data_IF_568330300639
#
_entry.id   IF_568330300639
#
_cell.length_a   1.000
_cell.length_b   1.000
_cell.length_c   1.000
_cell.angle_alpha   90.00
_cell.angle_beta   90.00
_cell.angle_gamma   90.00
#
_symmetry.space_group_name_H-M   'P 1'
#
loop_
_entity.id
_entity.type
_entity.pdbx_description
1 polymer ?
#
# COMPACT_ATOMS: atom_id res chain seq x y z
N UNK A 1 -20.08 -18.84 16.80
CA UNK A 1 -20.55 -19.09 15.53
C UNK A 1 -22.20 -18.51 15.61
N UNK A 2 -22.66 -17.50 15.55
CA UNK A 2 -24.16 -17.28 15.06
C UNK A 2 -24.62 -17.46 13.58
N UNK A 3 -25.53 -18.43 14.00
CA UNK A 3 -26.50 -19.03 13.01
C UNK A 3 -27.66 -18.51 13.15
N UNK A 4 -27.73 -17.18 11.94
CA UNK A 4 -29.27 -17.06 11.78
C UNK A 4 -29.68 -17.48 10.73
N UNK A 5 -31.16 -17.87 11.18
CA UNK A 5 -31.61 -18.64 9.44
C UNK A 5 -31.97 -17.68 8.26
N UNK A 6 -31.92 -18.66 7.26
CA UNK A 6 -31.85 -18.05 5.93
C UNK A 6 -32.74 -16.79 5.67
N UNK A 7 -34.13 -17.11 6.59
CA UNK A 7 -34.81 -16.06 5.99
C UNK A 7 -34.50 -14.40 6.25
N UNK A 8 -34.28 -14.92 8.08
CA UNK A 8 -33.84 -13.13 8.56
C UNK A 8 -32.45 -12.83 7.59
N UNK A 9 -31.36 -13.42 7.16
CA UNK A 9 -30.07 -13.23 6.16
C UNK A 9 -30.69 -12.56 4.87
N UNK A 10 -31.67 -13.30 4.44
CA UNK A 10 -32.68 -12.40 3.13
C UNK A 10 -33.38 -11.25 3.39
N UNK A 11 -33.88 -11.24 4.67
CA UNK A 11 -34.17 -9.94 5.11
C UNK A 11 -33.51 -9.19 4.75
N UNK A 12 -32.45 -9.06 5.93
CA UNK A 12 -30.83 -8.20 6.20
C UNK A 12 -30.12 -8.06 5.12
N UNK A 13 -30.06 -8.44 3.99
CA UNK A 13 -29.33 -8.05 2.49
C UNK A 13 -30.58 -7.29 1.94
N UNK A 14 -31.49 -7.58 1.86
CA UNK A 14 -32.50 -6.87 0.61
C UNK A 14 -32.89 -5.09 1.59
N UNK A 15 -32.71 -5.22 2.96
CA UNK A 15 -32.35 -3.91 3.57
C UNK A 15 -31.33 -3.12 3.23
N UNK A 16 -30.18 -3.87 3.38
CA UNK A 16 -28.73 -3.64 2.71
C UNK A 16 -28.46 -2.91 1.40
N UNK A 17 -29.32 -3.85 1.00
CA UNK A 17 -29.53 -3.33 -0.98
C UNK A 17 -30.55 -1.76 -0.94
N UNK A 18 -31.27 -1.38 -0.08
CA UNK A 18 -32.24 -0.29 -0.46
C UNK A 18 -31.03 0.93 0.64
N UNK A 19 -30.23 0.68 1.67
CA UNK A 19 -29.68 1.13 2.31
C UNK A 19 -28.24 1.51 1.45
N UNK A 20 -27.39 1.42 0.42
CA UNK A 20 -26.32 1.12 -0.08
C UNK A 20 -25.97 2.30 -0.40
N UNK A 21 -26.93 2.81 -1.28
CA UNK A 21 -26.52 4.26 -1.39
C UNK A 21 -26.47 5.61 -0.52
N UNK A 22 -26.67 5.46 0.44
CA UNK A 22 -26.79 6.18 1.16
C UNK A 22 -25.09 5.81 2.68
N UNK A 23 -25.24 4.77 2.48
CA UNK A 23 -23.65 4.33 3.14
C UNK A 23 -22.28 5.29 2.50
N UNK A 24 -21.52 5.89 3.33
CA UNK A 24 -20.40 6.47 3.22
C UNK A 24 -19.05 5.31 2.30
N UNK A 25 -18.23 6.47 1.92
CA UNK A 25 -17.11 4.90 1.24
C UNK A 25 -16.23 4.10 2.07
N UNK A 26 -16.17 4.04 3.58
CA UNK A 26 -16.09 3.48 4.51
C UNK A 26 -17.30 1.86 4.51
N UNK A 27 -18.02 2.33 4.40
CA UNK A 27 -19.57 1.15 4.98
C UNK A 27 -19.44 0.49 3.74
N UNK A 28 -19.45 1.06 2.64
CA UNK A 28 -19.33 -0.10 1.26
C UNK A 28 -17.96 -0.66 1.07
N UNK A 29 -16.72 -0.40 2.14
CA UNK A 29 -15.81 -0.91 2.04
C UNK A 29 -15.85 -1.88 2.68
N UNK A 30 -16.48 -1.43 4.15
CA UNK A 30 -17.12 -2.73 5.29
C UNK A 30 -17.69 -4.00 4.50
N UNK A 31 -18.74 -3.31 3.97
CA UNK A 31 -19.98 -3.84 3.25
C UNK A 31 -19.49 -5.21 2.13
N UNK A 32 -18.36 -4.35 1.19
CA UNK A 32 -17.53 -5.26 0.21
C UNK A 32 -16.84 -6.23 1.02
N UNK A 33 -15.76 -6.00 1.88
CA UNK A 33 -15.54 -6.86 2.68
C UNK A 33 -16.02 -8.32 3.28
N UNK A 34 -17.04 -8.09 3.47
CA UNK A 34 -18.40 -8.92 4.17
C UNK A 34 -18.68 -9.97 3.12
N UNK A 35 -19.19 -9.05 1.76
CA UNK A 35 -20.09 -9.96 0.80
C UNK A 35 -18.79 -10.29 -0.28
N UNK A 36 -17.72 -10.18 -0.75
CA UNK A 36 -16.91 -9.95 -1.46
C UNK A 36 -16.60 -11.71 -1.52
N UNK A 37 -15.48 -12.06 -0.27
CA UNK A 37 -15.30 -13.47 -0.40
C UNK A 37 -16.01 -14.23 -0.63
N UNK A 38 -15.50 -15.28 -1.50
CA UNK A 38 -16.53 -16.71 -2.25
C UNK A 38 -16.76 -17.74 -1.31
N UNK A 39 -16.28 -17.92 0.04
CA UNK A 39 -16.67 -18.80 0.79
C UNK A 39 -17.59 -18.58 1.96
N UNK A 40 -18.03 -17.52 2.18
CA UNK A 40 -19.19 -16.79 2.89
C UNK A 40 -20.77 -17.33 2.30
N UNK A 41 -21.25 -18.62 2.95
CA UNK A 41 -22.65 -19.31 2.57
C UNK A 41 -23.60 -18.73 2.77
N UNK A 42 -23.67 -17.50 1.89
CA UNK A 42 -24.55 -16.49 1.28
C UNK A 42 -25.78 -16.96 0.14
N UNK A 43 -27.07 -16.88 0.24
CA UNK A 43 -27.73 -16.84 -0.99
C UNK A 43 -27.10 -16.42 -2.10
N UNK A 44 -26.63 -16.87 -3.24
CA UNK A 44 -25.67 -16.72 -4.82
C UNK A 44 -26.52 -15.38 -5.19
N UNK A 45 -27.86 -14.54 -5.28
CA UNK A 45 -28.29 -14.53 -6.01
C UNK A 45 -27.95 -13.30 -5.83
N UNK A 46 -28.43 -13.02 -4.01
CA UNK A 46 -28.50 -11.50 -3.56
C UNK A 46 -27.49 -11.00 -3.20
N UNK A 47 -26.08 -12.10 -3.12
CA UNK A 47 -24.62 -11.71 -2.84
C UNK A 47 -24.39 -11.23 -4.22
N UNK A 48 -24.46 -11.03 -5.38
CA UNK A 48 -24.12 -10.79 -6.69
C UNK A 48 -24.71 -9.20 -6.89
N UNK A 49 -26.16 -9.46 -6.62
CA UNK A 49 -26.72 -7.95 -6.87
C UNK A 49 -26.29 -7.04 -5.72
N UNK A 50 -25.79 -7.58 -4.62
CA UNK A 50 -25.22 -6.33 -3.37
C UNK A 50 -23.27 -6.04 -4.22
N UNK A 51 -22.62 -6.86 -4.28
CA UNK A 51 -21.58 -6.60 -4.85
C UNK A 51 -21.33 -5.41 -5.60
N UNK A 52 -22.53 -5.96 -7.01
CA UNK A 52 -22.43 -4.79 -7.91
C UNK A 52 -23.34 -3.57 -7.58
N UNK A 53 -24.03 -3.82 -7.02
CA UNK A 53 -24.59 -1.90 -6.08
C UNK A 53 -23.51 -1.79 -5.45
N UNK A 54 -22.32 -1.95 -4.43
CA UNK A 54 -21.67 -1.75 -4.07
C UNK A 54 -20.31 -1.30 -5.07
N UNK A 55 -20.46 -2.11 -5.87
CA UNK A 55 -19.25 -1.20 -7.11
C UNK A 55 -19.68 -0.20 -7.82
N UNK A 56 -21.33 -0.24 -7.92
CA UNK A 56 -21.70 1.01 -8.76
C UNK A 56 -21.53 2.30 -7.64
N UNK A 57 -22.01 2.10 -6.48
CA UNK A 57 -21.84 3.60 -5.47
C UNK A 57 -20.30 3.62 -5.57
N UNK A 58 -19.42 2.69 -5.22
CA UNK A 58 -17.89 3.19 -5.09
C UNK A 58 -17.73 4.02 -6.52
N UNK A 59 -18.09 3.60 -7.30
CA UNK A 59 -17.74 4.53 -8.90
C UNK A 59 -18.19 5.57 -9.22
N UNK A 60 -19.48 5.79 -8.80
CA UNK A 60 -20.26 6.95 -8.34
C UNK A 60 -19.49 7.78 -7.84
N UNK A 61 -18.97 7.50 -6.44
CA UNK A 61 -18.66 8.45 -5.19
C UNK A 61 -17.34 8.92 -5.99
N UNK A 62 -16.51 7.69 -6.25
CA UNK A 62 -14.99 8.13 -7.24
C UNK A 62 -15.06 9.61 -8.29
N UNK A 63 -16.57 9.39 -8.97
CA UNK A 63 -16.44 10.34 -9.90
C UNK A 63 -16.76 11.48 -9.02
N UNK A 64 -17.44 11.88 -8.34
CA UNK A 64 -18.04 12.93 -7.78
C UNK A 64 -17.65 13.81 -6.32
N UNK A 65 -16.24 13.38 -5.82
CA UNK A 65 -15.75 13.46 -4.50
C UNK A 65 -15.15 14.11 -4.73
N UNK A 66 -15.37 15.49 -3.09
CA UNK A 66 -14.54 15.59 -2.46
C UNK A 66 -13.64 14.78 -2.44
N UNK A 67 -12.12 14.71 -2.08
CA UNK A 67 -11.29 13.97 -2.08
C UNK A 67 -11.01 13.11 -0.85
N UNK A 68 -11.78 12.06 -1.03
CA UNK A 68 -11.67 11.10 -0.18
C UNK A 68 -9.76 11.24 0.65
N UNK A 69 -10.49 10.44 1.70
CA UNK A 69 -9.15 10.65 2.58
C UNK A 69 -7.86 9.43 2.18
N UNK A 70 -6.63 9.80 1.72
CA UNK A 70 -5.83 9.22 1.43
C UNK A 70 -5.73 7.85 2.27
N UNK A 71 -6.19 7.74 3.14
CA UNK A 71 -6.41 6.44 4.09
C UNK A 71 -7.42 5.50 3.81
N UNK A 72 -8.57 6.22 3.05
CA UNK A 72 -9.86 5.52 2.68
C UNK A 72 -9.04 5.33 0.59
N UNK A 73 -8.99 5.64 0.39
CA UNK A 73 -8.19 5.52 -1.38
C UNK A 73 -6.85 4.40 -0.73
N UNK A 74 -6.31 4.35 -0.01
CA UNK A 74 -5.41 3.20 0.91
C UNK A 74 -6.45 1.59 0.92
N UNK A 75 -7.21 2.08 1.58
CA UNK A 75 -8.46 1.00 2.03
C UNK A 75 -9.06 0.23 0.56
N UNK A 76 -9.13 1.15 -0.41
CA UNK A 76 -9.33 0.77 -1.81
C UNK A 76 -8.65 0.20 -2.48
N UNK A 77 -7.53 0.14 -2.16
CA UNK A 77 -5.44 -0.23 -3.20
C UNK A 77 -5.92 -1.53 -2.34
N UNK A 78 -6.28 -1.82 -0.98
CA UNK A 78 -6.53 -2.78 -0.58
C UNK A 78 -6.89 -3.84 -0.95
N UNK A 79 -8.49 -3.40 -1.26
CA UNK A 79 -9.55 -4.25 -1.64
C UNK A 79 -9.22 -4.80 -2.91
N UNK A 80 -8.46 -4.04 -3.86
CA UNK A 80 -8.22 -3.90 -5.36
C UNK A 80 -8.54 -5.33 -5.68
N UNK A 81 -8.60 -6.72 -5.27
CA UNK A 81 -8.82 -7.84 -5.86
C UNK A 81 -9.63 -8.47 -6.22
N UNK A 82 -10.73 -7.32 -6.17
CA UNK A 82 -12.50 -7.76 -6.06
C UNK A 82 -13.22 -6.55 -7.05
N UNK A 83 -12.29 -5.63 -7.55
CA UNK A 83 -12.54 -4.61 -7.98
C UNK A 83 -12.30 -4.53 -9.85
N UNK A 84 -13.49 -4.67 -10.63
CA UNK A 84 -13.20 -4.60 -11.95
C UNK A 84 -11.86 -3.25 -12.58
N UNK A 85 -11.35 -3.53 -13.44
CA UNK A 85 -10.31 -2.81 -14.13
C UNK A 85 -10.50 -1.39 -14.32
N UNK A 86 -11.68 -0.99 -14.50
CA UNK A 86 -12.18 0.37 -14.75
C UNK A 86 -12.03 1.27 -13.33
N UNK A 87 -12.37 0.51 -11.93
CA UNK A 87 -12.85 0.67 -10.94
C UNK A 87 -10.84 1.42 -10.58
N UNK A 88 -10.59 0.44 -10.90
CA UNK A 88 -9.06 0.46 -10.04
C UNK A 88 -8.23 1.81 -10.64
N UNK A 89 -8.79 1.71 -11.88
CA UNK A 89 -7.71 3.01 -12.56
C UNK A 89 -8.41 3.84 -11.69
N UNK A 90 -9.96 4.17 -12.09
CA UNK A 90 -10.27 5.49 -11.17
C UNK A 90 -10.04 5.72 -9.94
N UNK A 91 -9.64 4.41 -8.86
CA UNK A 91 -8.69 4.65 -7.61
C UNK A 91 -7.31 5.33 -7.79
N UNK A 92 -6.58 5.02 -8.70
CA UNK A 92 -5.17 5.06 -8.62
C UNK A 92 -5.14 6.10 -9.23
N UNK A 93 -6.01 6.78 -10.11
CA UNK A 93 -6.30 8.34 -10.57
C UNK A 93 -6.37 9.29 -9.93
N UNK A 94 -7.60 8.80 -9.11
CA UNK A 94 -7.71 9.84 -7.64
C UNK A 94 -6.66 9.85 -6.62
N UNK A 95 -5.80 8.59 -6.10
CA UNK A 95 -5.02 8.62 -5.38
C UNK A 95 -3.67 9.38 -6.07
N UNK A 96 -3.49 9.54 -7.37
CA UNK A 96 -2.55 10.29 -7.91
C UNK A 96 -2.77 11.93 -7.71
N UNK A 97 -4.38 12.14 -8.08
CA UNK A 97 -4.18 13.41 -8.14
C UNK A 97 -4.45 14.11 -6.27
N UNK A 98 -4.97 13.22 -5.60
CA UNK A 98 -4.86 13.48 -3.90
C UNK A 98 -3.63 13.13 -3.60
N UNK A 99 -2.25 12.52 -4.07
CA UNK A 99 -1.23 12.86 -3.62
C UNK A 99 -0.38 14.24 -4.05
N UNK A 100 -1.10 14.70 -5.37
CA UNK A 100 -0.49 15.74 -6.36
C UNK A 100 -1.00 17.40 -5.52
N UNK A 101 -2.34 17.18 -4.72
CA UNK A 101 -3.04 18.46 -4.72
C UNK A 101 -2.44 18.71 -2.94
N UNK A 102 -1.89 17.45 -2.19
CA UNK A 102 -1.69 17.29 -0.56
C UNK A 102 -0.35 17.95 -0.38
N UNK A 103 -0.02 18.42 0.35
CA UNK A 103 1.66 18.90 0.56
C UNK A 103 1.99 17.90 1.59
N UNK A 104 1.25 17.66 2.48
CA UNK A 104 2.07 17.38 3.82
C UNK A 104 1.10 15.55 4.00
N UNK A 105 2.09 14.92 3.28
CA UNK A 105 1.54 13.12 4.00
C UNK A 105 2.34 12.49 4.95
N UNK A 106 2.01 11.61 5.18
CA UNK A 106 2.78 10.87 6.65
C UNK A 106 4.03 10.26 5.83
N UNK A 107 5.14 9.55 6.11
CA UNK A 107 5.66 9.16 5.41
C UNK A 107 5.41 7.56 5.95
N UNK A 108 4.52 7.15 6.69
CA UNK A 108 4.38 5.61 6.57
C UNK A 108 3.14 5.75 5.64
N UNK A 109 2.47 6.65 5.40
CA UNK A 109 1.12 5.92 4.17
C UNK A 109 1.71 6.00 3.22
N UNK A 110 3.17 6.78 2.83
CA UNK A 110 3.35 6.69 1.83
C UNK A 110 3.91 5.63 1.15
N UNK A 111 4.97 5.34 2.15
CA UNK A 111 5.94 3.71 2.34
C UNK A 111 5.00 2.49 2.70
N UNK A 112 3.41 2.58 3.04
CA UNK A 112 2.47 1.63 3.22
C UNK A 112 1.82 1.35 1.02
N UNK A 113 1.70 2.54 0.62
CA UNK A 113 1.11 2.75 -0.32
C UNK A 113 2.20 2.02 -1.22
N UNK A 114 3.40 2.23 -1.31
CA UNK A 114 4.27 1.33 -2.10
C UNK A 114 4.32 0.03 -1.88
N UNK A 115 4.21 -0.27 -0.84
CA UNK A 115 3.98 -1.85 -0.28
C UNK A 115 2.71 -2.85 -0.55
N UNK A 116 1.45 -1.80 -0.75
CA UNK A 116 0.36 -2.13 -1.50
C UNK A 116 0.88 -2.12 -2.92
N UNK A 117 1.17 -1.50 -3.27
CA UNK A 117 1.15 -1.80 -5.08
C UNK A 117 2.17 -2.65 -5.31
N UNK A 118 3.07 -2.72 -4.79
CA UNK A 118 4.15 -3.73 -4.73
C UNK A 118 3.60 -5.59 -4.18
N UNK A 119 2.31 -5.36 -3.28
CA UNK A 119 1.85 -6.58 -3.20
C UNK A 119 0.82 -7.03 -4.03
N UNK A 120 0.15 -6.21 -4.69
CA UNK A 120 -0.67 -6.40 -5.94
C UNK A 120 -0.25 -6.38 -7.28
N UNK A 121 1.08 -6.08 -7.62
CA UNK A 121 1.60 -5.88 -8.70
C UNK A 121 1.30 -4.72 -9.43
N UNK A 122 0.87 -3.72 -8.78
CA UNK A 122 0.28 -2.58 -9.42
C UNK A 122 0.87 -2.00 -10.38
N UNK A 123 1.29 -1.64 -11.24
CA UNK A 123 2.69 -0.63 -11.87
C UNK A 123 2.04 0.26 -12.62
N UNK A 124 1.00 1.20 -11.74
CA UNK A 124 0.91 2.32 -12.31
C UNK A 124 2.00 3.15 -12.14
N UNK A 125 3.34 3.44 -13.28
CA UNK A 125 3.90 4.32 -12.94
C UNK A 125 3.81 5.77 -12.79
N UNK A 126 2.69 6.58 -13.11
CA UNK A 126 2.25 7.75 -12.49
C UNK A 126 2.33 8.12 -11.16
N UNK A 127 1.43 7.19 -10.56
CA UNK A 127 1.21 6.71 -9.14
C UNK A 127 2.23 6.29 -8.59
N UNK A 128 3.10 5.82 -8.86
CA UNK A 128 4.36 5.11 -8.51
C UNK A 128 5.49 6.67 -8.00
N UNK A 129 5.24 7.16 -9.49
CA UNK A 129 6.13 8.49 -9.39
C UNK A 129 5.45 10.02 -8.87
N UNK A 130 4.53 9.65 -8.23
CA UNK A 130 3.84 10.62 -7.52
C UNK A 130 3.94 10.51 -5.80
N UNK A 131 4.21 8.84 -5.83
CA UNK A 131 4.63 8.75 -4.19
C UNK A 131 6.17 9.20 -4.41
N UNK A 132 6.78 8.54 -5.15
CA UNK A 132 8.39 8.83 -4.97
C UNK A 132 8.75 10.17 -4.97
N UNK A 133 8.15 10.52 -6.00
CA UNK A 133 8.28 12.43 -5.53
C UNK A 133 8.09 13.47 -4.34
N UNK A 134 7.02 12.49 -3.20
CA UNK A 134 6.28 12.64 -2.37
C UNK A 134 7.87 12.86 -1.07
N UNK A 135 8.04 11.36 -1.12
CA UNK A 135 8.99 10.51 -0.47
C UNK A 135 10.49 11.03 -0.97
N UNK A 136 10.35 11.78 -1.55
CA UNK A 136 12.08 12.57 -1.72
C UNK A 136 12.06 14.07 -0.93
N UNK A 137 10.66 14.45 -0.59
CA UNK A 137 10.62 16.05 0.17
C UNK A 137 10.86 15.42 1.61
N UNK A 138 10.79 14.46 1.89
CA UNK A 138 11.32 14.07 3.45
C UNK A 138 12.84 14.68 4.13
N UNK A 139 12.35 14.93 4.63
CA UNK A 139 14.31 15.21 5.44
C UNK A 139 14.84 13.63 6.08
N UNK A 140 16.03 13.65 5.85
CA UNK A 140 16.63 12.38 6.89
C UNK A 140 16.11 12.78 8.41
N UNK A 141 16.14 13.80 8.84
CA UNK A 141 15.55 13.86 10.42
C UNK A 141 14.19 12.98 10.81
N UNK A 142 13.40 14.10 9.44
CA UNK A 142 11.96 13.12 9.56
C UNK A 142 11.85 12.02 9.77
N UNK A 143 12.75 10.92 9.59
CA UNK A 143 12.68 9.46 9.53
C UNK A 143 13.40 8.52 10.97
N UNK A 144 13.75 9.17 11.49
CA UNK A 144 14.78 8.51 12.98
C UNK A 144 14.60 7.61 13.45
N UNK A 145 12.86 7.04 13.09
CA UNK A 145 12.51 5.99 13.73
C UNK A 145 11.94 4.65 13.10
N UNK A 146 12.58 4.42 12.07
CA UNK A 146 11.98 3.71 10.91
C UNK A 146 12.49 2.55 10.09
N UNK A 147 13.77 2.26 10.02
CA UNK A 147 14.36 1.33 9.48
C UNK A 147 13.73 0.21 8.56
N UNK A 148 13.02 -0.83 9.17
CA UNK A 148 12.22 -1.59 8.59
C UNK A 148 11.04 -0.71 7.49
N UNK A 149 10.69 0.10 7.51
CA UNK A 149 9.60 0.91 6.96
C UNK A 149 10.62 1.30 5.32
N UNK A 150 11.53 1.86 5.55
CA UNK A 150 12.58 1.97 4.64
C UNK A 150 13.25 0.88 3.79
N UNK A 151 13.42 -0.31 4.41
CA UNK A 151 13.70 -1.38 3.96
C UNK A 151 12.70 -1.94 2.45
N UNK A 152 11.29 -2.31 3.68
CA UNK A 152 10.06 -2.29 2.73
C UNK A 152 10.08 -1.57 1.64
N UNK A 153 9.98 -0.49 1.86
CA UNK A 153 9.96 0.28 0.52
C UNK A 153 10.39 0.67 -0.35
N UNK A 154 11.94 -0.12 -0.13
CA UNK A 154 12.98 -0.20 -1.13
C UNK A 154 12.54 -1.60 -1.72
N UNK A 155 12.53 -2.38 -0.94
CA UNK A 155 12.08 -3.85 -1.59
C UNK A 155 10.66 -3.94 -2.28
N UNK A 156 9.70 -2.87 -2.19
CA UNK A 156 8.76 -2.67 -2.66
C UNK A 156 8.58 -1.84 -4.30
N UNK A 157 9.64 -1.07 -4.27
CA UNK A 157 10.11 -0.26 -5.64
C UNK A 157 10.99 -1.68 -6.35
N UNK A 158 11.68 -2.42 -5.82
CA UNK A 158 12.45 -3.61 -6.98
C UNK A 158 11.09 -4.58 -7.40
N UNK A 159 10.30 -4.97 -6.56
CA UNK A 159 9.03 -5.78 -6.90
C UNK A 159 8.02 -5.00 -7.96
N UNK A 160 8.15 -3.63 -8.20
CA UNK A 160 7.60 -3.06 -9.01
C UNK A 160 8.60 -2.42 -10.02
N UNK A 161 9.73 -2.93 -10.24
CA UNK A 161 10.74 -2.81 -11.10
C UNK A 161 11.05 -1.29 -11.83
N UNK A 162 10.48 -0.51 -10.41
CA UNK A 162 10.80 1.23 -10.40
C UNK A 162 12.20 1.53 -9.88
N UNK A 163 13.37 1.63 -10.42
CA UNK A 163 14.74 1.80 -9.61
C UNK A 163 14.66 3.32 -10.12
N UNK A 164 14.34 4.44 -8.72
CA UNK A 164 14.93 4.86 -8.81
C UNK A 164 15.86 5.74 -7.58
N UNK A 165 16.81 6.03 -8.57
CA UNK A 165 18.53 6.16 -8.30
C UNK A 165 18.45 7.27 -7.01
N UNK A 166 18.07 8.41 -6.79
CA UNK A 166 17.79 9.55 -5.97
C UNK A 166 17.21 8.87 -5.08
N UNK A 167 16.29 8.12 -4.86
CA UNK A 167 15.23 7.46 -3.67
C UNK A 167 16.50 6.61 -2.89
N UNK A 168 17.39 5.90 -3.40
CA UNK A 168 18.01 4.44 -3.44
C UNK A 168 19.12 5.22 -2.53
N UNK A 169 19.58 6.32 -2.84
CA UNK A 169 20.80 7.06 -2.16
C UNK A 169 20.26 7.62 -0.84
N UNK A 170 18.80 8.38 -1.18
CA UNK A 170 18.92 8.82 0.36
C UNK A 170 18.14 8.19 1.55
N UNK A 171 17.50 7.10 1.12
CA UNK A 171 17.54 5.80 1.98
C UNK A 171 18.40 5.50 2.11
N UNK A 172 19.38 5.09 1.82
CA UNK A 172 21.05 4.36 2.16
C UNK A 172 21.39 5.07 2.82
N UNK A 173 21.70 6.57 3.03
CA UNK A 173 22.33 7.50 3.54
C UNK A 173 21.40 7.85 4.73
N UNK A 174 20.46 7.69 4.98
CA UNK A 174 19.17 7.45 5.93
C UNK A 174 19.71 6.20 6.73
N UNK A 175 19.87 5.03 6.48
CA UNK A 175 20.06 3.95 6.61
C UNK A 175 21.21 3.68 7.48
N UNK A 176 22.74 3.94 6.91
CA UNK A 176 23.52 4.36 7.64
C UNK A 176 23.87 4.96 8.44
N UNK A 177 23.05 6.42 8.25
CA UNK A 177 23.44 7.18 9.53
C UNK A 177 22.19 6.92 10.64
N UNK A 178 21.70 5.65 10.84
CA UNK A 178 21.12 4.69 11.79
C UNK A 178 21.19 3.87 12.10
N UNK A 179 22.77 3.46 11.76
CA UNK A 179 23.31 2.05 11.73
C UNK A 179 22.39 1.09 11.69
N UNK A 180 21.14 0.83 10.65
CA UNK A 180 20.39 -0.08 10.41
C UNK A 180 21.24 -1.43 10.38
N UNK A 181 22.77 -2.00 10.27
CA UNK A 181 22.85 -3.10 10.21
C UNK A 181 22.85 -4.08 11.86
N UNK A 182 22.81 -3.02 13.02
CA UNK A 182 23.36 -3.04 14.28
C UNK A 182 21.54 -2.77 14.65
N UNK A 183 20.91 -2.40 14.52
CA UNK A 183 19.00 -1.94 14.97
C UNK A 183 18.28 -2.96 14.19
N UNK A 184 18.76 -3.18 13.35
CA UNK A 184 17.63 -4.48 13.01
C UNK A 184 18.12 -5.93 12.34
N UNK A 185 16.78 -7.30 12.70
CA UNK A 185 17.26 -8.22 12.15
C UNK A 185 17.78 -8.67 10.80
N UNK A 186 18.43 -10.49 10.93
CA UNK A 186 18.62 -10.38 9.58
C UNK A 186 18.04 -10.98 8.32
N UNK A 187 16.49 -11.01 8.46
CA UNK A 187 15.33 -10.29 7.29
C UNK A 187 15.52 -9.26 6.61
N UNK A 188 15.18 -8.24 7.65
CA UNK A 188 15.41 -7.18 6.98
C UNK A 188 16.46 -6.88 5.91
N UNK A 189 17.64 -7.06 6.82
CA UNK A 189 19.04 -6.77 6.22
C UNK A 189 19.34 -7.76 4.95
N UNK A 190 19.03 -9.00 4.81
CA UNK A 190 18.80 -9.92 3.46
C UNK A 190 18.20 -9.03 2.66
N UNK A 191 16.59 -8.87 2.78
CA UNK A 191 15.73 -8.22 2.03
C UNK A 191 16.51 -6.81 1.34
N UNK A 192 17.22 -5.98 2.22
CA UNK A 192 17.42 -4.82 1.38
C UNK A 192 18.92 -5.09 0.98
N UNK A 193 19.91 -6.17 0.87
CA UNK A 193 20.64 -6.30 0.14
C UNK A 193 20.52 -7.52 -0.75
N UNK A 194 19.55 -7.96 -1.07
CA UNK A 194 18.66 -8.81 -2.45
C UNK A 194 18.02 -7.49 -3.10
N UNK A 195 17.42 -6.21 -2.80
CA UNK A 195 16.83 -5.54 -3.48
C UNK A 195 18.30 -4.44 -4.42
N UNK A 196 19.19 -3.90 -3.37
CA UNK A 196 19.97 -3.18 -4.03
C UNK A 196 20.94 -3.88 -5.34
N UNK A 197 21.37 -5.34 -4.88
CA UNK A 197 21.45 -6.02 -5.84
C UNK A 197 20.49 -6.20 -7.07
N UNK A 198 19.58 -6.34 -7.04
CA UNK A 198 18.72 -6.36 -8.27
C UNK A 198 18.32 -5.40 -9.26
N UNK A 199 18.71 -4.44 -8.65
CA UNK A 199 18.91 -2.52 -8.87
C UNK A 199 20.35 -2.58 -9.50
N UNK A 200 21.44 -3.51 -9.58
CA UNK A 200 22.53 -3.22 -9.62
C UNK A 200 23.02 -1.47 -9.30
N UNK A 201 21.98 -1.24 -7.92
CA UNK A 201 22.40 -0.41 -7.21
C UNK A 201 24.00 -0.24 -6.73
N UNK A 202 24.76 0.83 -7.10
CA UNK A 202 26.15 0.87 -6.76
C UNK A 202 26.61 2.15 -5.83
N UNK A 203 26.45 2.31 -4.74
CA UNK A 203 26.66 2.70 -3.69
C UNK A 203 27.61 3.42 -2.74
N UNK A 204 28.54 4.09 -3.20
CA UNK A 204 30.29 3.96 -2.62
C UNK A 204 29.67 4.34 -1.15
N UNK A 205 29.24 4.82 -0.67
CA UNK A 205 29.42 5.25 0.90
C UNK A 205 28.66 3.95 1.50
N UNK A 206 27.67 3.37 0.73
CA UNK A 206 27.13 1.73 1.48
C UNK A 206 27.85 1.02 1.31
N UNK A 207 28.86 0.55 0.47
CA UNK A 207 29.85 -0.63 0.10
C UNK A 207 30.86 -0.25 1.40
N UNK A 208 31.47 1.56 1.64
CA UNK A 208 32.33 1.53 2.71
C UNK A 208 31.62 1.27 4.51
N UNK A 209 30.69 1.40 4.33
CA UNK A 209 29.64 1.11 5.18
C UNK A 209 29.80 -0.63 6.21
N UNK A 210 29.36 -1.20 4.86
CA UNK A 210 29.14 -2.55 4.87
C UNK A 210 30.93 -3.42 5.16
N UNK A 211 31.58 -2.94 4.21
CA UNK A 211 33.25 -3.19 4.43
C UNK A 211 33.92 -2.73 5.99
N UNK A 212 33.26 -1.60 6.52
CA UNK A 212 33.71 -1.22 7.26
C UNK A 212 33.22 -2.05 8.89
N UNK A 213 31.64 -2.00 8.86
CA UNK A 213 31.20 -3.22 9.27
C UNK A 213 31.58 -4.51 9.67
N UNK A 214 31.84 -4.88 8.55
CA UNK A 214 32.15 -6.46 8.53
C UNK A 214 33.71 -6.63 9.19
N UNK A 215 34.69 -5.91 9.32
CA UNK A 215 36.02 -5.54 10.14
C UNK A 215 35.31 -5.22 11.13
N UNK A 216 34.86 -4.39 11.55
CA UNK A 216 33.98 -4.55 13.24
C UNK A 216 33.43 -5.10 13.81
N UNK A 217 32.58 -6.12 13.37
CA UNK A 217 31.43 -6.64 14.03
C UNK A 217 31.20 -7.54 12.95
N UNK A 218 32.59 -8.70 12.56
CA UNK A 218 31.99 -9.96 11.55
C UNK A 218 30.64 -10.89 11.63
N UNK A 219 30.33 -10.67 12.79
CA UNK A 219 29.02 -11.45 13.54
C UNK A 219 27.44 -11.22 13.39
N UNK A 220 28.05 -9.64 12.44
CA UNK A 220 26.48 -9.61 11.75
C UNK A 220 26.16 -9.70 10.65
N UNK A 221 27.48 -10.44 10.21
CA UNK A 221 26.97 -10.93 8.64
C UNK A 221 27.01 -12.69 8.72
N UNK A 222 27.15 -13.89 9.69
CA UNK A 222 26.65 -14.88 10.08
C UNK A 222 25.42 -15.24 9.88
#
# INVERSE_FOLDING_TARGET
MFYFPPLQVQFLENELLLKLNHFDLRLLMAAYQIYSPPHVAMSSLLRGQIVDSINRNINDRLDTVELASLTDLIGLIKNSRHFTPEILLKIEDQTTRFLDATETISLDQLCYLLVLLSRYSRRNKPLIRAVVAKLLRYRAEDVYSMPPHLIHMISSLNRLNFPEVNLLEKCSDILINLNFLEVTTDSPRRDFLVAISQFNFCYPKLIDYYLGKLQEKPELFK
#
